data_IF_647713507232
#
_entry.id   IF_647713507232
#
_cell.length_a   1.000
_cell.length_b   1.000
_cell.length_c   1.000
_cell.angle_alpha   90.00
_cell.angle_beta   90.00
_cell.angle_gamma   90.00
#
_symmetry.space_group_name_H-M   'P 1'
#
loop_
_entity.id
_entity.type
_entity.pdbx_description
1 polymer ?
#
# COMPACT_ATOMS: atom_id res chain seq x y z
N UNK A 1 13.38 -59.31 -40.31
CA UNK A 1 12.46 -60.05 -41.77
C UNK A 1 11.31 -60.64 -41.57
N UNK A 2 10.14 -60.91 -41.85
CA UNK A 2 9.14 -61.70 -42.30
C UNK A 2 9.10 -63.15 -41.42
N UNK A 3 8.15 -63.54 -41.15
CA UNK A 3 7.20 -64.70 -40.54
C UNK A 3 6.43 -64.68 -39.74
N UNK A 4 5.21 -65.25 -39.94
CA UNK A 4 4.47 -66.01 -40.49
C UNK A 4 2.93 -65.97 -40.66
N UNK A 5 2.34 -65.67 -41.85
CA UNK A 5 0.67 -66.20 -42.56
C UNK A 5 0.39 -66.82 -41.96
N UNK A 6 -0.80 -67.37 -41.01
CA UNK A 6 -1.75 -68.63 -41.73
C UNK A 6 -3.35 -67.84 -41.71
N UNK A 7 -3.66 -67.82 -42.56
CA UNK A 7 -4.97 -67.78 -43.15
C UNK A 7 -6.25 -68.41 -42.39
N UNK A 8 -7.36 -67.75 -41.97
CA UNK A 8 -9.05 -68.72 -42.82
C UNK A 8 -9.58 -69.32 -41.68
N UNK A 9 -11.05 -69.15 -41.41
CA UNK A 9 -11.96 -70.33 -41.85
C UNK A 9 -13.38 -69.06 -41.56
N UNK A 10 -13.80 -69.21 -42.54
CA UNK A 10 -15.31 -68.67 -42.81
C UNK A 10 -16.57 -69.14 -43.05
N UNK A 11 -17.39 -68.84 -42.24
CA UNK A 11 -18.81 -69.49 -42.47
C UNK A 11 -19.86 -68.78 -41.25
N UNK A 12 -21.04 -68.68 -41.54
CA UNK A 12 -21.85 -67.60 -42.48
C UNK A 12 -22.98 -66.97 -41.71
N UNK A 13 -23.93 -65.95 -41.49
CA UNK A 13 -24.93 -65.39 -41.28
C UNK A 13 -25.79 -65.64 -41.04
N UNK A 14 -26.55 -65.22 -39.83
CA UNK A 14 -28.18 -65.17 -39.76
C UNK A 14 -28.38 -64.39 -38.96
N UNK A 15 -29.43 -63.34 -38.98
CA UNK A 15 -30.87 -62.95 -38.08
C UNK A 15 -30.64 -62.02 -37.21
N UNK A 16 -30.79 -60.54 -37.82
CA UNK A 16 -32.34 -59.67 -38.04
C UNK A 16 -32.19 -59.18 -36.00
N UNK A 17 -31.92 -57.92 -36.05
CA UNK A 17 -32.76 -56.73 -36.28
C UNK A 17 -32.50 -54.93 -36.12
N UNK A 18 -33.56 -54.71 -36.47
CA UNK A 18 -32.93 -53.11 -36.57
C UNK A 18 -34.17 -52.46 -35.63
N UNK A 19 -33.11 -52.11 -34.69
CA UNK A 19 -34.15 -50.60 -34.23
C UNK A 19 -34.41 -49.37 -34.77
N UNK A 20 -35.28 -49.45 -35.08
CA UNK A 20 -35.98 -48.08 -35.12
C UNK A 20 -35.36 -46.67 -34.63
N UNK A 21 -35.13 -45.86 -35.47
CA UNK A 21 -34.38 -44.56 -35.05
C UNK A 21 -35.60 -43.73 -34.41
N UNK A 22 -34.99 -43.54 -33.08
CA UNK A 22 -35.66 -42.87 -32.20
C UNK A 22 -35.58 -41.44 -32.71
N UNK A 23 -36.81 -40.56 -33.12
CA UNK A 23 -36.49 -39.04 -32.89
C UNK A 23 -35.76 -38.07 -31.84
N UNK A 24 -34.79 -38.01 -32.77
CA UNK A 24 -33.65 -36.90 -31.98
C UNK A 24 -34.38 -36.11 -30.92
N UNK A 25 -34.72 -36.59 -29.25
CA UNK A 25 -34.86 -35.76 -28.44
C UNK A 25 -34.30 -34.01 -28.27
N UNK A 26 -34.08 -33.40 -29.27
CA UNK A 26 -33.44 -31.89 -29.00
C UNK A 26 -34.12 -31.34 -27.34
N UNK A 27 -33.23 -32.36 -26.47
CA UNK A 27 -33.05 -31.77 -25.16
C UNK A 27 -32.37 -30.26 -24.98
N UNK A 28 -33.42 -29.70 -24.62
CA UNK A 28 -33.18 -27.77 -24.13
C UNK A 28 -32.57 -28.53 -23.03
N UNK A 29 -31.22 -28.34 -23.15
CA UNK A 29 -30.08 -28.00 -21.98
C UNK A 29 -30.26 -26.48 -21.77
N UNK A 30 -31.15 -26.58 -20.70
CA UNK A 30 -31.29 -25.58 -20.05
C UNK A 30 -30.12 -25.42 -19.09
N UNK A 31 -29.32 -24.37 -20.23
CA UNK A 31 -28.13 -23.79 -19.08
C UNK A 31 -28.32 -23.69 -17.75
N UNK A 32 -28.66 -24.15 -16.40
CA UNK A 32 -28.18 -24.18 -15.08
C UNK A 32 -28.02 -22.73 -14.89
N UNK A 33 -28.37 -21.92 -15.33
CA UNK A 33 -27.95 -20.12 -14.61
C UNK A 33 -27.46 -20.56 -13.14
N UNK A 34 -26.09 -20.23 -12.98
CA UNK A 34 -24.83 -20.24 -11.92
C UNK A 34 -25.50 -19.16 -11.10
N UNK A 35 -25.83 -19.71 -9.76
CA UNK A 35 -26.34 -18.72 -8.35
C UNK A 35 -25.74 -17.60 -8.91
N UNK A 36 -25.77 -16.63 -8.31
CA UNK A 36 -24.90 -15.43 -8.47
C UNK A 36 -24.21 -15.39 -7.12
N UNK A 37 -22.95 -14.80 -7.85
CA UNK A 37 -22.05 -14.76 -7.20
C UNK A 37 -22.15 -14.59 -5.38
N UNK A 38 -22.18 -15.13 -3.81
CA UNK A 38 -21.97 -14.44 -2.89
C UNK A 38 -21.46 -13.07 -2.43
N UNK A 39 -21.84 -11.91 -1.60
CA UNK A 39 -20.87 -10.96 -1.88
C UNK A 39 -19.47 -11.35 -0.80
N UNK A 40 -19.16 -12.22 -0.54
CA UNK A 40 -18.14 -12.45 0.29
C UNK A 40 -17.02 -13.12 -1.41
N UNK A 41 -17.91 -13.85 -1.77
CA UNK A 41 -16.89 -14.55 -3.41
C UNK A 41 -16.56 -13.31 -4.33
N UNK A 42 -17.40 -11.65 -4.30
CA UNK A 42 -17.15 -10.81 -5.01
C UNK A 42 -15.91 -9.94 -4.35
N UNK A 43 -16.18 -9.60 -3.03
CA UNK A 43 -15.43 -8.82 -2.16
C UNK A 43 -13.58 -9.71 -3.04
N UNK A 44 -13.40 -11.27 -2.44
CA UNK A 44 -12.22 -11.91 -2.29
C UNK A 44 -11.70 -11.57 -3.99
N UNK A 45 -12.89 -11.89 -4.94
CA UNK A 45 -12.64 -11.59 -6.63
C UNK A 45 -12.43 -10.82 -6.91
N UNK A 46 -12.37 -9.50 -6.19
CA UNK A 46 -11.85 -8.15 -6.27
C UNK A 46 -11.05 -7.71 -6.02
N UNK A 47 -10.26 -8.56 -4.93
CA UNK A 47 -8.65 -8.79 -4.01
C UNK A 47 -7.69 -9.21 -5.33
N UNK A 48 -8.51 -10.63 -5.52
CA UNK A 48 -7.74 -11.18 -6.52
C UNK A 48 -7.11 -10.24 -7.97
N UNK A 49 -8.32 -9.79 -8.31
CA UNK A 49 -8.13 -9.02 -9.41
C UNK A 49 -7.05 -7.32 -9.19
N UNK A 50 -7.65 -7.10 -8.10
CA UNK A 50 -6.58 -5.92 -7.40
C UNK A 50 -5.73 -6.37 -7.32
N UNK A 51 -4.77 -7.32 -7.24
CA UNK A 51 -3.58 -8.33 -6.64
C UNK A 51 -2.88 -8.33 -7.91
N UNK A 52 -3.52 -8.91 -9.44
CA UNK A 52 -3.09 -9.22 -10.39
C UNK A 52 -2.86 -7.62 -11.58
N UNK A 53 -3.84 -6.49 -11.05
CA UNK A 53 -3.35 -5.16 -11.92
C UNK A 53 -2.14 -4.41 -10.99
N UNK A 54 -2.00 -4.97 -9.90
CA UNK A 54 -0.81 -3.91 -9.04
C UNK A 54 0.33 -5.15 -9.49
N UNK A 55 0.65 -6.28 -9.48
CA UNK A 55 1.99 -6.66 -9.84
C UNK A 55 1.63 -6.76 -11.40
N UNK A 56 0.86 -6.33 -11.91
CA UNK A 56 1.48 -5.91 -13.94
C UNK A 56 2.00 -4.35 -13.97
N UNK A 57 1.19 -3.44 -13.16
CA UNK A 57 1.84 -2.05 -12.76
C UNK A 57 3.20 -2.70 -12.43
N UNK A 58 3.41 -3.10 -11.36
CA UNK A 58 4.73 -3.13 -10.90
C UNK A 58 5.67 -3.79 -11.73
N UNK A 59 5.69 -4.42 -12.55
CA UNK A 59 6.33 -5.09 -13.62
C UNK A 59 6.72 -4.03 -14.99
N UNK A 60 5.43 -3.22 -15.24
CA UNK A 60 5.27 -2.54 -16.28
C UNK A 60 6.29 -1.10 -15.67
N UNK A 61 6.20 -0.81 -14.36
CA UNK A 61 6.48 0.51 -13.86
C UNK A 61 5.18 1.16 -13.81
N UNK A 62 4.16 1.36 -13.82
CA UNK A 62 3.32 2.25 -14.12
C UNK A 62 2.39 2.00 -12.67
N UNK A 63 1.60 2.91 -12.19
CA UNK A 63 1.38 3.30 -11.19
C UNK A 63 -0.13 2.52 -12.09
N UNK A 64 -1.21 1.77 -11.80
CA UNK A 64 -2.08 0.87 -12.27
C UNK A 64 -3.51 2.10 -12.67
N UNK A 65 -4.33 2.01 -10.54
CA UNK A 65 -5.17 3.23 -11.16
C UNK A 65 -4.62 4.10 -10.12
N UNK A 66 -4.93 5.70 -10.15
CA UNK A 66 -5.10 6.96 -9.43
C UNK A 66 -6.20 7.37 -8.89
N UNK A 67 -7.15 6.61 -8.61
CA UNK A 67 -8.06 7.12 -8.34
C UNK A 67 -9.23 5.23 -7.75
N UNK A 68 -9.84 5.40 -6.97
CA UNK A 68 -10.57 4.07 -6.38
C UNK A 68 -11.98 3.86 -7.15
N UNK A 69 -12.08 4.06 -8.28
CA UNK A 69 -12.81 4.29 -9.22
C UNK A 69 -13.21 2.37 -9.62
N UNK A 70 -11.97 1.68 -8.98
CA UNK A 70 -12.49 0.16 -9.64
C UNK A 70 -14.03 -0.37 -8.99
N UNK A 71 -14.29 -0.38 -8.10
CA UNK A 71 -15.57 -0.59 -7.23
C UNK A 71 -16.77 -0.41 -7.79
N UNK A 72 -16.83 0.64 -8.37
CA UNK A 72 -18.10 1.40 -9.33
C UNK A 72 -17.97 0.02 -11.01
N UNK A 73 -16.75 0.06 -11.27
CA UNK A 73 -16.90 -0.84 -12.49
C UNK A 73 -16.92 -1.92 -12.18
N UNK A 74 -16.31 -2.59 -10.95
CA UNK A 74 -16.40 -4.05 -11.21
C UNK A 74 -18.04 -4.38 -10.58
N UNK A 75 -18.62 -3.76 -9.81
CA UNK A 75 -20.05 -3.54 -9.38
C UNK A 75 -21.22 -3.61 -10.59
N UNK A 76 -21.36 -2.53 -11.41
CA UNK A 76 -21.47 -2.82 -12.35
C UNK A 76 -21.60 -4.23 -13.26
N UNK A 77 -20.49 -4.26 -13.48
CA UNK A 77 -20.16 -5.61 -14.06
C UNK A 77 -20.98 -7.21 -13.68
N UNK A 78 -21.15 -6.62 -12.38
CA UNK A 78 -21.54 -8.38 -11.74
C UNK A 78 -22.85 -7.88 -11.11
N UNK A 79 -24.10 -6.76 -11.86
CA UNK A 79 -25.33 -6.48 -11.21
C UNK A 79 -25.29 -6.25 -10.22
N UNK A 80 -24.68 -5.50 -9.46
CA UNK A 80 -24.78 -5.37 -8.02
C UNK A 80 -24.53 -3.69 -7.83
N UNK A 81 -25.41 -2.94 -7.01
CA UNK A 81 -25.26 -1.65 -6.61
C UNK A 81 -24.10 -1.23 -5.38
N UNK A 82 -23.74 -2.12 -4.77
CA UNK A 82 -22.85 -2.22 -3.60
C UNK A 82 -22.81 -3.73 -3.29
N UNK A 83 -22.12 -3.79 -2.11
CA UNK A 83 -21.52 -4.46 -1.03
C UNK A 83 -21.80 -4.14 0.65
N UNK A 84 -21.76 -5.38 1.44
CA UNK A 84 -21.72 -4.77 2.73
C UNK A 84 -20.55 -3.91 3.53
N UNK A 85 -20.72 -2.64 3.82
CA UNK A 85 -19.45 -1.84 4.13
C UNK A 85 -18.42 -2.82 5.28
N UNK A 86 -19.12 -3.54 6.11
CA UNK A 86 -18.59 -4.41 7.25
C UNK A 86 -18.06 -5.97 6.34
N UNK A 87 -18.37 -5.93 5.62
CA UNK A 87 -17.69 -6.95 4.80
C UNK A 87 -16.24 -6.67 4.28
N UNK A 88 -16.20 -5.33 3.98
CA UNK A 88 -15.31 -4.61 3.28
C UNK A 88 -14.18 -4.25 4.33
N UNK A 89 -15.02 -4.04 5.42
CA UNK A 89 -13.86 -3.72 6.32
C UNK A 89 -13.17 -4.63 6.75
N UNK A 90 -13.64 -5.60 6.84
CA UNK A 90 -12.99 -7.00 7.45
C UNK A 90 -11.86 -7.63 6.69
N UNK A 91 -11.96 -6.99 5.14
CA UNK A 91 -10.72 -7.45 4.82
C UNK A 91 -9.61 -6.05 4.58
N UNK A 92 -10.15 -5.37 4.38
CA UNK A 92 -9.49 -4.12 4.85
C UNK A 92 -8.54 -4.06 6.20
N UNK A 93 -9.12 -4.24 7.10
CA UNK A 93 -8.68 -4.20 8.59
C UNK A 93 -7.19 -5.18 8.58
N UNK A 94 -7.04 -5.98 7.43
CA UNK A 94 -5.95 -6.95 7.75
C UNK A 94 -5.11 -7.22 6.54
N UNK A 95 -4.09 -7.25 6.92
CA UNK A 95 -3.12 -7.59 5.62
C UNK A 95 -3.36 -8.70 4.03
N UNK A 96 -3.43 -7.77 3.08
CA UNK A 96 -3.92 -8.84 1.90
C UNK A 96 -2.43 -9.20 1.08
N UNK A 97 -1.94 -8.44 1.24
CA UNK A 97 -0.30 -9.41 0.28
C UNK A 97 1.23 -8.26 1.58
N UNK A 98 1.78 -9.85 1.18
CA UNK A 98 3.42 -9.41 1.91
C UNK A 98 4.03 -8.52 1.00
N UNK A 99 4.32 -8.26 -0.05
CA UNK A 99 4.36 -7.04 -0.67
C UNK A 99 4.02 -5.63 -0.36
N UNK A 100 4.20 -4.58 -0.26
CA UNK A 100 3.85 -3.63 0.79
C UNK A 100 3.35 -2.43 -0.45
N UNK A 101 3.74 -2.56 -1.71
CA UNK A 101 2.91 -1.56 -2.99
C UNK A 101 2.02 -1.73 -2.75
N UNK A 102 2.05 -3.83 -3.16
CA UNK A 102 0.49 -4.65 -3.44
C UNK A 102 -0.47 -4.36 -2.21
N UNK A 103 0.07 -4.71 -1.21
CA UNK A 103 -0.92 -4.15 -0.12
C UNK A 103 -1.47 -2.91 -0.25
N UNK A 104 -1.06 -2.03 -0.20
CA UNK A 104 -1.76 -0.32 0.25
C UNK A 104 -2.31 0.19 -1.30
N UNK A 105 -1.97 -0.68 -2.54
CA UNK A 105 -2.85 -0.42 -3.70
C UNK A 105 -4.22 -1.02 -3.91
N UNK A 106 -4.17 -2.59 -2.96
CA UNK A 106 -5.31 -3.23 -3.17
C UNK A 106 -6.63 -2.61 -1.85
N UNK A 107 -5.57 -2.37 -0.53
CA UNK A 107 -6.93 -1.62 0.35
C UNK A 107 -6.98 -0.73 0.03
N UNK A 108 -6.52 0.45 -0.67
CA UNK A 108 -6.91 1.89 -1.06
C UNK A 108 -8.05 1.76 -1.98
N UNK A 109 -7.74 0.83 -2.72
CA UNK A 109 -9.17 0.52 -3.95
C UNK A 109 -9.90 -0.14 -3.29
N UNK A 110 -10.00 -0.87 -2.50
CA UNK A 110 -11.04 -1.36 -1.33
C UNK A 110 -11.83 -0.15 -0.07
N UNK A 111 -10.98 1.21 -0.50
CA UNK A 111 -11.84 1.95 -0.42
C UNK A 111 -13.42 2.46 -1.23
N UNK A 112 -12.98 2.35 -2.60
CA UNK A 112 -14.40 2.54 -3.31
C UNK A 112 -15.54 1.62 -2.96
N UNK A 113 -15.27 0.52 -2.17
CA UNK A 113 -16.15 -0.49 -2.10
C UNK A 113 -17.15 0.46 -0.52
N UNK A 114 -16.54 1.79 -0.08
CA UNK A 114 -17.34 1.81 1.19
C UNK A 114 -16.91 1.72 2.53
N UNK A 115 -15.73 0.77 2.68
CA UNK A 115 -15.66 -0.11 4.06
C UNK A 115 -16.29 0.97 5.00
N UNK A 116 -16.81 0.19 6.14
CA UNK A 116 -18.08 0.74 7.30
C UNK A 116 -17.03 1.13 8.21
N UNK A 117 -16.43 1.94 9.03
CA UNK A 117 -15.63 2.16 9.47
C UNK A 117 -16.21 2.01 11.12
N UNK A 118 -15.66 0.81 12.02
CA UNK A 118 -16.28 0.23 13.14
C UNK A 118 -16.42 1.34 14.43
N UNK A 119 -16.20 2.40 14.12
CA UNK A 119 -16.37 3.50 15.45
C UNK A 119 -15.87 3.43 16.69
N UNK A 120 -16.43 3.57 17.65
CA UNK A 120 -16.24 2.65 18.89
C UNK A 120 -16.39 1.04 19.03
N UNK A 121 -16.59 0.49 18.17
CA UNK A 121 -16.54 -0.98 18.51
C UNK A 121 -15.05 -1.72 18.42
N UNK A 122 -14.23 -0.75 17.58
CA UNK A 122 -13.23 -0.99 17.67
C UNK A 122 -12.46 -1.22 18.77
N UNK A 123 -12.06 -2.35 19.19
CA UNK A 123 -10.96 -2.61 19.95
C UNK A 123 -9.52 -2.34 19.92
N UNK A 124 -9.55 -1.25 21.16
CA UNK A 124 -7.86 -0.92 21.56
C UNK A 124 -6.97 -1.54 20.83
N UNK A 125 -6.90 -3.05 21.20
CA UNK A 125 -6.31 -3.87 20.85
C UNK A 125 -6.62 -4.22 19.31
N UNK A 126 -7.27 -4.22 18.57
CA UNK A 126 -7.38 -4.27 17.09
C UNK A 126 -7.28 -3.01 16.34
N UNK A 127 -7.30 -1.90 17.02
CA UNK A 127 -6.60 -0.78 17.16
C UNK A 127 -4.76 -0.94 16.52
N UNK A 128 -4.61 -1.29 17.27
CA UNK A 128 -2.78 -1.63 17.49
C UNK A 128 -2.40 -2.13 16.11
N UNK A 129 -3.43 -3.12 16.51
CA UNK A 129 -3.04 -4.53 15.70
C UNK A 129 -3.06 -3.84 13.96
N UNK A 130 -4.52 -3.13 13.67
CA UNK A 130 -4.43 -2.53 12.31
C UNK A 130 -3.28 -1.51 11.92
N UNK A 131 -2.81 -0.58 12.79
CA UNK A 131 -1.33 -0.37 13.14
C UNK A 131 -0.45 -0.63 12.53
N UNK A 132 0.03 -1.59 13.21
CA UNK A 132 0.91 -2.58 12.78
C UNK A 132 1.11 -3.39 11.03
N UNK A 133 -0.01 -3.90 11.43
CA UNK A 133 -0.53 -4.37 9.95
C UNK A 133 -0.51 -3.06 8.34
N UNK A 134 -0.77 -1.45 8.77
CA UNK A 134 -0.40 -0.66 7.59
C UNK A 134 0.67 -0.82 6.65
N UNK A 135 0.30 -0.98 5.36
CA UNK A 135 1.74 -1.06 4.34
C UNK A 135 2.73 0.18 5.17
N UNK A 136 3.43 -0.26 5.16
CA UNK A 136 4.86 0.29 4.99
C UNK A 136 5.17 1.39 3.86
N UNK A 137 5.64 2.56 3.78
CA UNK A 137 5.83 3.29 3.00
C UNK A 137 7.39 2.73 2.56
N UNK A 138 7.45 2.97 1.08
CA UNK A 138 8.54 2.75 0.21
C UNK A 138 9.53 3.32 0.53
N UNK A 139 10.67 3.18 0.85
CA UNK A 139 12.07 3.79 1.32
C UNK A 139 12.51 4.98 0.28
N UNK A 140 12.81 6.25 0.75
CA UNK A 140 13.45 7.21 -0.29
C UNK A 140 14.86 6.83 -0.51
N UNK A 141 14.82 7.12 -2.15
CA UNK A 141 16.17 6.91 -2.80
C UNK A 141 17.09 7.66 -2.61
N UNK A 142 16.67 8.86 -1.58
CA UNK A 142 17.49 9.60 -1.17
C UNK A 142 18.43 10.01 -0.26
N UNK A 143 17.86 9.01 0.32
CA UNK A 143 18.64 8.29 1.53
C UNK A 143 19.75 7.69 1.67
N UNK A 144 19.87 7.06 0.46
CA UNK A 144 20.81 6.49 -0.02
C UNK A 144 22.79 5.99 1.00
N UNK A 145 22.65 5.66 1.63
CA UNK A 145 24.08 6.16 2.56
C UNK A 145 25.15 5.67 1.61
N UNK A 146 25.25 5.25 1.07
CA UNK A 146 26.35 4.81 -0.47
C UNK A 146 26.47 6.07 -0.80
N UNK A 147 25.75 6.40 -1.52
CA UNK A 147 25.68 7.55 -3.00
C UNK A 147 25.69 8.74 -1.27
N UNK A 148 25.26 9.03 -0.30
CA UNK A 148 25.34 9.99 0.86
C UNK A 148 26.92 9.99 1.18
N UNK A 149 27.76 9.19 1.14
CA UNK A 149 29.21 9.17 1.27
C UNK A 149 29.60 9.38 0.44
N UNK A 150 29.51 9.10 -1.03
CA UNK A 150 30.25 9.10 -1.77
C UNK A 150 30.08 10.74 -2.22
N UNK A 151 29.11 11.23 -2.44
CA UNK A 151 28.78 12.80 -2.23
C UNK A 151 29.92 13.61 -0.94
N UNK A 152 29.52 13.14 0.06
CA UNK A 152 30.52 13.82 1.38
C UNK A 152 32.50 13.25 0.74
N UNK A 153 32.47 12.45 0.49
CA UNK A 153 33.53 11.91 0.23
C UNK A 153 34.42 13.07 -1.29
N UNK A 154 33.58 13.58 -1.92
CA UNK A 154 34.04 14.23 -3.08
C UNK A 154 33.99 15.61 -2.32
N UNK A 155 33.01 16.19 -1.58
CA UNK A 155 33.55 17.39 -1.16
C UNK A 155 34.67 17.51 -0.04
N UNK A 156 35.21 16.05 0.47
CA UNK A 156 35.94 16.66 1.24
C UNK A 156 37.58 16.79 0.34
N UNK A 157 37.13 16.15 -0.42
CA UNK A 157 38.44 16.33 -1.94
C UNK A 157 38.58 17.55 -2.42
N UNK A 158 37.72 18.73 -2.43
CA UNK A 158 37.31 19.68 -3.01
C UNK A 158 37.09 19.84 -4.77
N UNK A 159 37.90 18.89 -4.94
CA UNK A 159 37.85 18.94 -6.66
C UNK A 159 37.87 17.37 -6.96
N UNK A 160 36.92 16.73 -7.98
CA UNK A 160 36.90 15.50 -8.25
C UNK A 160 37.40 15.64 -9.86
N UNK A 161 37.67 14.44 -10.56
CA UNK A 161 38.33 13.93 -11.63
C UNK A 161 36.65 14.50 -12.97
N UNK A 162 36.56 14.92 -13.97
CA UNK A 162 35.51 15.40 -14.83
C UNK A 162 34.42 13.53 -14.68
N UNK A 163 35.32 12.56 -14.66
CA UNK A 163 34.66 10.97 -14.69
C UNK A 163 33.77 11.07 -13.58
N UNK A 164 34.45 11.49 -12.77
CA UNK A 164 33.71 11.18 -11.37
C UNK A 164 32.31 12.18 -11.43
N UNK A 165 32.65 13.62 -11.21
CA UNK A 165 31.42 14.74 -11.25
C UNK A 165 30.27 14.04 -12.44
N UNK A 166 30.58 13.67 -13.47
CA UNK A 166 29.87 13.26 -14.34
C UNK A 166 28.83 12.17 -13.84
N UNK A 167 30.24 11.06 -13.23
CA UNK A 167 28.82 9.94 -12.30
C UNK A 167 28.24 10.46 -11.20
N UNK A 168 28.73 11.04 -10.63
CA UNK A 168 27.92 12.11 -9.51
C UNK A 168 26.46 12.25 -10.07
N UNK A 169 26.54 13.65 -11.07
CA UNK A 169 25.27 13.94 -11.77
C UNK A 169 24.31 12.78 -12.16
N UNK A 170 24.86 11.76 -13.17
CA UNK A 170 24.02 10.69 -13.17
C UNK A 170 23.25 9.97 -12.54
N UNK A 171 23.95 9.50 -11.06
CA UNK A 171 24.17 8.86 -10.16
C UNK A 171 22.50 9.52 -9.60
N UNK A 172 22.88 11.04 -8.97
CA UNK A 172 21.43 12.19 -8.36
C UNK A 172 20.97 12.39 -9.66
N UNK A 173 20.63 12.39 -10.73
CA UNK A 173 19.48 12.32 -12.03
C UNK A 173 19.09 11.56 -11.39
N UNK A 174 19.24 10.25 -12.20
CA UNK A 174 18.66 8.59 -11.57
C UNK A 174 17.71 8.35 -10.18
N UNK A 175 18.53 8.90 -9.04
CA UNK A 175 17.61 8.96 -7.59
C UNK A 175 16.64 9.84 -7.55
N UNK A 176 16.69 11.41 -8.38
CA UNK A 176 15.72 11.96 -8.73
C UNK A 176 14.21 11.53 -9.34
N UNK A 177 14.51 10.74 -9.94
CA UNK A 177 13.66 10.10 -11.14
C UNK A 177 13.03 9.17 -10.30
N UNK A 178 13.90 8.38 -9.52
CA UNK A 178 13.58 7.04 -9.06
C UNK A 178 12.23 7.85 -7.34
N UNK A 179 12.67 8.65 -6.84
CA UNK A 179 12.25 9.39 -5.84
C UNK A 179 11.08 10.03 -6.46
N UNK A 180 10.88 10.61 -7.38
CA UNK A 180 9.40 10.77 -8.00
C UNK A 180 8.83 9.35 -7.92
N UNK A 181 9.14 8.81 -8.42
CA UNK A 181 8.69 7.10 -8.78
C UNK A 181 8.24 6.41 -7.51
N UNK A 182 9.38 6.51 -7.04
CA UNK A 182 8.63 6.19 -5.41
C UNK A 182 7.43 6.89 -4.54
N UNK A 183 7.57 7.84 -4.76
CA UNK A 183 6.69 8.90 -3.97
C UNK A 183 5.43 8.66 -4.54
N UNK A 184 5.05 8.58 -5.92
CA UNK A 184 3.77 8.11 -6.52
C UNK A 184 3.42 6.56 -6.54
N UNK A 185 4.03 5.75 -6.06
CA UNK A 185 4.06 4.01 -5.62
C UNK A 185 3.72 4.16 -4.03
N UNK A 186 3.96 5.57 -3.27
CA UNK A 186 3.35 5.46 -2.28
C UNK A 186 2.12 6.11 -1.56
N UNK A 187 1.63 6.75 -2.51
CA UNK A 187 0.50 7.54 -2.63
C UNK A 187 -0.72 6.36 -1.90
N UNK A 188 -1.25 5.50 -2.46
CA UNK A 188 -2.07 4.20 -2.24
C UNK A 188 -1.98 3.96 -0.17
N UNK A 189 -0.19 4.11 0.12
CA UNK A 189 -0.45 3.89 1.12
C UNK A 189 -0.57 5.23 2.35
N UNK A 190 -0.52 6.50 2.00
CA UNK A 190 -0.58 7.85 2.64
C UNK A 190 -2.33 8.17 2.30
N UNK A 191 -2.70 7.64 1.50
CA UNK A 191 -4.11 7.73 1.01
C UNK A 191 -4.82 7.10 2.06
N UNK A 192 -4.58 5.32 2.35
CA UNK A 192 -4.78 5.06 3.63
C UNK A 192 -5.21 5.74 4.90
N UNK A 193 -3.92 6.13 5.10
CA UNK A 193 -3.79 6.84 6.73
C UNK A 193 -4.47 7.86 6.43
N UNK A 194 -4.56 8.65 5.88
CA UNK A 194 -5.45 9.48 6.00
C UNK A 194 -7.13 9.38 5.68
N UNK A 195 -7.51 8.56 5.21
CA UNK A 195 -8.75 7.99 5.21
C UNK A 195 -9.13 7.61 6.95
N UNK A 196 -8.23 6.69 7.30
CA UNK A 196 -8.04 6.08 8.57
C UNK A 196 -8.14 7.53 9.93
N UNK A 197 -7.65 8.26 9.67
CA UNK A 197 -7.31 9.28 10.14
C UNK A 197 -8.57 10.29 10.44
N UNK A 198 -9.09 10.56 9.06
CA UNK A 198 -10.86 10.74 9.01
C UNK A 198 -11.38 10.05 9.51
N UNK A 199 -12.05 8.81 9.71
CA UNK A 199 -12.44 7.77 10.06
C UNK A 199 -12.63 8.01 11.24
N UNK A 200 -11.09 7.88 11.85
CA UNK A 200 -11.39 7.75 13.03
C UNK A 200 -11.34 9.07 14.19
N UNK A 201 -11.66 10.41 13.42
CA UNK A 201 -11.70 11.32 13.95
C UNK A 201 -13.28 11.68 14.77
N UNK A 202 -14.03 10.85 14.54
CA UNK A 202 -14.72 10.41 15.94
C UNK A 202 -14.25 10.23 17.40
N UNK A 203 -13.30 9.71 17.48
CA UNK A 203 -12.43 9.63 18.79
C UNK A 203 -11.06 10.53 18.61
N UNK A 204 -11.60 11.42 19.54
CA UNK A 204 -10.32 12.49 19.70
C UNK A 204 -8.73 11.55 19.80
N UNK A 205 -8.94 10.56 20.77
CA UNK A 205 -7.39 9.96 20.83
C UNK A 205 -7.24 9.03 19.49
N UNK A 206 -8.07 8.61 18.89
CA UNK A 206 -7.18 7.71 18.13
C UNK A 206 -7.31 8.40 16.59
N UNK A 207 -7.56 9.38 16.44
CA UNK A 207 -7.32 10.43 15.72
C UNK A 207 -5.91 10.83 15.47
N UNK A 208 -5.48 11.33 16.86
CA UNK A 208 -3.81 11.97 17.48
C UNK A 208 -2.94 10.48 16.87
N UNK A 209 -3.72 9.15 17.44
CA UNK A 209 -2.67 8.26 17.45
C UNK A 209 -2.65 7.82 15.67
N UNK A 210 -3.24 8.32 15.24
CA UNK A 210 -3.14 7.92 13.45
C UNK A 210 -2.20 9.15 12.69
N UNK A 211 -1.86 10.14 13.67
CA UNK A 211 -1.54 11.26 13.11
C UNK A 211 -0.19 10.93 13.81
N UNK A 212 0.24 10.75 14.89
CA UNK A 212 1.86 9.87 15.08
C UNK A 212 2.06 8.74 14.15
N UNK A 213 1.02 8.01 13.88
CA UNK A 213 1.68 6.78 12.82
C UNK A 213 2.18 7.23 11.74
N UNK A 214 1.41 8.31 10.91
CA UNK A 214 1.30 8.92 9.86
C UNK A 214 3.12 9.60 9.69
N UNK A 215 3.10 10.43 10.98
CA UNK A 215 4.98 10.78 10.72
C UNK A 215 5.85 10.19 10.95
N UNK A 216 5.75 8.75 11.90
CA UNK A 216 6.52 7.64 11.98
C UNK A 216 6.86 6.66 10.94
N UNK A 217 5.60 6.60 9.54
CA UNK A 217 5.77 6.11 8.80
C UNK A 217 6.92 6.49 8.03
N UNK A 218 6.58 7.81 7.87
CA UNK A 218 7.61 9.07 7.31
C UNK A 218 8.55 9.30 7.25
N UNK A 219 9.11 8.88 8.25
CA UNK A 219 10.30 9.45 9.07
C UNK A 219 10.93 8.08 8.79
N UNK A 220 10.33 7.25 9.17
CA UNK A 220 11.26 5.82 8.51
C UNK A 220 11.51 5.49 7.56
N UNK A 221 10.62 5.38 6.25
CA UNK A 221 10.81 5.79 5.47
C UNK A 221 11.72 6.59 4.34
N UNK A 222 12.30 8.10 5.73
CA UNK A 222 12.74 9.03 4.89
C UNK A 222 12.61 10.12 4.25
N UNK A 223 10.99 10.03 4.15
CA UNK A 223 10.26 10.97 3.54
C UNK A 223 10.17 12.62 4.32
N UNK A 224 9.96 13.34 3.96
CA UNK A 224 9.96 14.90 4.41
C UNK A 224 8.10 14.56 5.46
N UNK A 225 8.84 14.73 6.79
CA UNK A 225 7.42 15.14 8.03
C UNK A 225 6.80 16.33 8.71
N UNK A 226 7.27 17.49 7.72
CA UNK A 226 7.76 18.96 8.80
C UNK A 226 6.35 18.78 8.87
N UNK A 227 5.44 19.03 7.49
CA UNK A 227 3.80 19.16 7.64
C UNK A 227 2.88 18.46 8.68
N UNK A 228 3.12 17.43 8.50
CA UNK A 228 2.47 16.58 9.52
C UNK A 228 3.13 16.60 10.79
N UNK A 229 4.23 17.12 11.23
CA UNK A 229 5.14 16.98 12.38
C UNK A 229 3.98 18.61 13.28
N UNK A 230 3.81 19.40 12.38
CA UNK A 230 3.16 20.66 12.92
C UNK A 230 1.76 20.41 12.49
N UNK A 231 1.22 19.75 12.23
CA UNK A 231 0.29 19.17 12.16
C UNK A 231 -0.26 18.84 13.17
N UNK A 232 0.37 17.63 14.21
CA UNK A 232 0.32 17.05 15.22
C UNK A 232 0.37 18.40 16.42
N UNK A 233 1.04 19.33 16.45
CA UNK A 233 1.29 20.11 17.74
C UNK A 233 0.10 20.91 17.69
N UNK A 234 -0.18 21.57 16.66
CA UNK A 234 -1.40 22.15 16.24
C UNK A 234 -2.53 21.61 17.12
N UNK A 235 -2.62 20.16 16.58
CA UNK A 235 -4.10 19.70 17.39
C UNK A 235 -4.01 18.72 18.12
N UNK A 236 -2.74 18.37 18.94
CA UNK A 236 -3.03 18.85 20.30
C UNK A 236 -3.14 19.76 21.02
N UNK A 237 -3.20 20.79 20.64
CA UNK A 237 -3.29 21.95 20.99
C UNK A 237 -4.58 22.42 21.21
N UNK A 238 -5.28 22.45 19.76
CA UNK A 238 -6.71 22.09 19.83
C UNK A 238 -7.26 21.47 20.88
N UNK A 239 -6.72 20.38 20.86
CA UNK A 239 -7.76 19.03 21.65
C UNK A 239 -7.60 19.29 23.35
N UNK A 240 -6.38 19.86 23.70
CA UNK A 240 -6.56 19.97 25.16
C UNK A 240 -7.60 19.84 26.07
N UNK A 241 -8.41 20.26 25.40
CA UNK A 241 -10.16 20.88 25.66
C UNK A 241 -11.33 19.92 25.82
N UNK A 242 -10.70 19.04 25.37
CA UNK A 242 -11.60 17.61 24.65
C UNK A 242 -12.05 17.12 26.22
N UNK A 243 -12.65 16.66 26.90
CA UNK A 243 -13.38 15.89 27.99
C UNK A 243 -13.46 14.42 27.68
N UNK A 244 -12.84 14.22 25.89
CA UNK A 244 -13.08 12.66 25.84
C UNK A 244 -11.72 12.19 26.02
N UNK A 245 -10.44 12.71 26.09
CA UNK A 245 -8.84 12.32 26.75
C UNK A 245 -8.42 12.52 28.10
N UNK A 246 -8.90 10.87 28.54
CA UNK A 246 -8.24 10.51 29.61
C UNK A 246 -6.93 10.49 30.18
N UNK A 247 -6.29 10.06 31.22
CA UNK A 247 -5.32 10.39 31.75
C UNK A 247 -4.35 8.91 30.63
N UNK A 248 -5.50 8.07 30.85
CA UNK A 248 -4.87 6.78 30.05
C UNK A 248 -4.34 7.34 28.74
N UNK A 249 -5.37 8.01 27.85
CA UNK A 249 -5.51 8.38 26.39
C UNK A 249 -3.98 9.13 25.95
N UNK A 250 -3.76 9.55 27.20
CA UNK A 250 -2.52 10.89 27.24
C UNK A 250 -1.02 10.24 27.58
N UNK A 251 -1.53 8.98 27.87
CA UNK A 251 -0.43 8.72 28.51
C UNK A 251 0.21 8.11 27.39
N UNK A 252 -0.41 7.26 26.69
CA UNK A 252 0.04 6.44 25.27
C UNK A 252 -0.11 7.09 24.21
N UNK A 253 -0.53 8.39 23.94
CA UNK A 253 -0.15 9.23 23.20
C UNK A 253 0.89 9.66 22.68
N UNK A 254 1.44 9.81 24.53
CA UNK A 254 2.77 10.46 24.69
C UNK A 254 3.82 9.39 24.66
N UNK A 255 3.71 8.31 25.21
CA UNK A 255 4.33 7.23 24.57
C UNK A 255 4.67 6.72 23.43
N UNK A 256 3.68 6.97 22.32
CA UNK A 256 3.76 6.87 21.18
C UNK A 256 4.87 7.96 20.21
N UNK A 257 4.33 9.19 21.14
CA UNK A 257 4.97 10.22 20.81
C UNK A 257 6.90 9.80 20.78
N UNK A 258 7.10 9.43 22.50
CA UNK A 258 8.38 9.13 22.52
C UNK A 258 9.21 7.90 21.98
N UNK A 259 8.19 7.21 21.81
CA UNK A 259 8.89 6.05 20.69
C UNK A 259 9.31 6.45 19.30
N UNK A 260 8.95 7.68 18.83
CA UNK A 260 10.22 8.11 17.61
C UNK A 260 10.91 9.02 18.05
N UNK A 261 11.56 9.24 18.64
CA UNK A 261 13.03 9.52 19.38
C UNK A 261 14.10 9.24 19.06
N UNK A 262 15.15 9.54 17.58
CA UNK A 262 16.12 9.16 17.70
C UNK A 262 15.69 8.43 16.08
N UNK A 263 14.60 8.29 15.69
CA UNK A 263 14.41 8.07 13.81
C UNK A 263 14.87 9.21 13.36
N UNK A 264 15.56 9.07 12.53
CA UNK A 264 16.51 9.93 11.40
C UNK A 264 16.78 8.96 10.10
N UNK A 265 16.56 10.15 9.53
CA UNK A 265 17.58 9.46 7.82
C UNK A 265 17.70 10.55 6.90
N UNK A 266 19.42 10.72 7.06
CA UNK A 266 19.83 12.04 6.27
C UNK A 266 18.96 11.41 5.04
N UNK A 267 19.12 13.16 4.35
CA UNK A 267 18.33 13.10 2.87
C UNK A 267 19.38 14.20 2.00
N UNK A 268 19.88 13.47 0.82
CA UNK A 268 20.07 14.57 -0.37
C UNK A 268 19.54 14.92 -0.76
N UNK A 269 19.41 16.33 -0.77
CA UNK A 269 18.28 17.01 -2.08
C UNK A 269 18.75 17.74 -2.74
N UNK A 270 19.55 18.23 -2.81
CA UNK A 270 20.19 19.01 -3.96
C UNK A 270 22.02 18.40 -4.10
N UNK A 271 22.38 18.18 -5.57
CA UNK A 271 24.10 18.07 -5.53
C UNK A 271 24.31 19.26 -6.60
N UNK A 272 25.34 19.52 -6.55
CA UNK A 272 25.57 20.91 -7.09
C UNK A 272 27.49 20.30 -7.75
N UNK A 273 27.71 20.38 -8.84
CA UNK A 273 29.20 20.85 -9.54
C UNK A 273 29.69 21.95 -9.91
N UNK A 274 29.93 22.47 -9.57
CA UNK A 274 31.13 23.73 -9.93
C UNK A 274 31.89 23.80 -10.71
N UNK A 275 32.23 25.44 -11.19
CA UNK A 275 33.48 25.65 -11.66
C UNK A 275 34.66 24.60 -10.88
N UNK A 276 35.58 24.07 -11.92
CA UNK A 276 37.23 23.43 -11.65
C UNK A 276 36.14 21.65 -10.59
N UNK A 277 34.89 21.39 -11.16
CA UNK A 277 34.94 19.73 -10.35
C UNK A 277 34.48 20.22 -9.29
N UNK A 278 34.31 21.53 -8.45
CA UNK A 278 34.11 21.93 -6.96
C UNK A 278 32.29 21.11 -6.58
N UNK A 279 32.59 19.63 -5.95
CA UNK A 279 31.08 19.65 -5.49
C UNK A 279 30.63 19.86 -4.02
N UNK A 280 28.99 20.70 -4.50
CA UNK A 280 28.65 21.10 -3.47
C UNK A 280 27.44 20.38 -3.44
N UNK A 281 26.87 19.61 -2.05
CA UNK A 281 25.50 19.26 -1.86
C UNK A 281 24.68 19.87 -0.96
N UNK A 282 23.50 19.63 -0.49
CA UNK A 282 22.32 20.12 0.69
C UNK A 282 22.00 18.91 1.28
N UNK A 283 22.04 19.03 2.23
CA UNK A 283 21.11 17.96 3.05
C UNK A 283 20.07 18.41 3.56
N UNK A 284 19.24 17.70 3.96
CA UNK A 284 18.07 17.33 4.60
C UNK A 284 18.07 16.13 5.73
N UNK A 285 17.06 16.35 6.45
CA UNK A 285 16.81 15.30 7.70
C UNK A 285 15.63 14.73 7.62
N UNK A 286 15.00 13.40 7.37
CA UNK A 286 13.31 12.92 8.07
C UNK A 286 13.91 12.79 9.06
N UNK A 287 13.61 13.37 10.64
CA UNK A 287 13.76 13.39 12.35
C UNK A 287 12.67 13.84 12.81
N UNK A 288 12.66 13.29 14.03
CA UNK A 288 11.61 13.36 14.91
C UNK A 288 12.83 13.17 15.97
N UNK A 289 12.87 14.83 16.52
CA UNK A 289 13.33 15.17 17.81
C UNK A 289 12.75 15.27 18.94
N UNK A 290 14.11 14.87 20.39
CA UNK A 290 13.40 14.87 21.60
C UNK A 290 12.69 16.34 21.81
N UNK A 291 13.08 17.35 21.22
CA UNK A 291 12.43 19.31 21.70
C UNK A 291 11.01 19.08 20.77
N UNK A 292 10.83 18.25 19.74
CA UNK A 292 9.82 18.41 18.51
C UNK A 292 7.97 17.50 19.81
N UNK A 293 9.27 15.99 20.40
CA UNK A 293 8.37 15.43 21.33
C UNK A 293 8.27 15.84 22.32
N UNK A 294 8.99 16.87 23.52
CA UNK A 294 8.67 17.33 24.59
C UNK A 294 7.43 18.69 24.33
N UNK A 295 7.67 19.18 23.20
CA UNK A 295 6.41 19.84 22.96
C UNK A 295 5.21 19.67 22.59
N UNK A 296 5.17 18.32 21.85
CA UNK A 296 3.69 17.30 21.95
C UNK A 296 3.55 17.37 23.09
N UNK A 297 4.36 16.57 23.75
CA UNK A 297 3.58 15.56 25.26
C UNK A 297 2.93 17.16 26.05
N UNK A 298 3.81 17.83 26.26
CA UNK A 298 3.18 19.41 26.84
C UNK A 298 1.92 19.81 26.33
N UNK A 299 1.95 19.70 25.01
CA UNK A 299 0.43 20.26 24.56
C UNK A 299 -0.58 18.86 24.78
N UNK A 300 -0.38 17.75 25.17
CA UNK A 300 -1.04 16.84 25.82
C UNK A 300 -1.25 16.96 27.52
N UNK A 301 -0.42 17.33 27.89
CA UNK A 301 -0.62 17.58 29.50
C UNK A 301 -1.01 18.78 29.94
N UNK A 302 -1.38 19.44 29.29
CA UNK A 302 -2.45 20.48 29.33
C UNK A 302 -3.96 20.80 29.49
#
# INVERSE_FOLDING_TARGET
MLGAFVALCVLPAMGERTPEKSPATTGWSYAVAQPPPSDAALVNKAIALLTAEARQGQKENRLPRQETTFAAEFLREHGRESVPGDLVWKRFERRTNRDAFIDAYVRWQLLGFNPAWPGDSLKDADLDRLIEELPALLPNPRTDRAFIARVNDAIRRQQVSDAEAQAIREADAALTRRASEINNLNRPALEIRRWLERSAGESTFRAHLMRLERVRALVSAGWNAEGPKRDILRRFEESKRHAELTDEHRARLAQAARSMIGLRAPIVTRVGIGNENAVEAQFDEAAVYDFEVNEWVRALAR
#
